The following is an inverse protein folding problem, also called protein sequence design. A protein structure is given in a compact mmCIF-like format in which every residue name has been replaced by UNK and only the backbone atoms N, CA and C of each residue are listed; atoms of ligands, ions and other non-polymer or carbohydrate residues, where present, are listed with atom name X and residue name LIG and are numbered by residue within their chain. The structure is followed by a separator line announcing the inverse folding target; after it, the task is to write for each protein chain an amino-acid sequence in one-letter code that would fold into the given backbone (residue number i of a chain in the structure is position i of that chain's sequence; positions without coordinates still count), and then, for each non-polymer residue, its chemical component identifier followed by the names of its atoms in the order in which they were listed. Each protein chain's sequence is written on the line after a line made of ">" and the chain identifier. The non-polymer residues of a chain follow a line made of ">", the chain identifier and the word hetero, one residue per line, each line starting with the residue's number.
data_IF_026596562899
#
_entry.id   IF_026596562899
#
_cell.length_a   1.000
_cell.length_b   1.000
_cell.length_c   1.000
_cell.angle_alpha   90.00
_cell.angle_beta   90.00
_cell.angle_gamma   90.00
#
_symmetry.space_group_name_H-M   'P 1'
#
loop_
_entity.id
_entity.type
_entity.pdbx_description
1 polymer ?
#
# COMPACT_ATOMS: atom_id res chain seq x y z
N UNK A 1 -11.82 11.15 -13.96
CA UNK A 1 -10.78 11.15 -12.86
C UNK A 1 -12.01 11.11 -11.79
N UNK A 2 -12.22 9.96 -11.39
CA UNK A 2 -12.88 9.50 -10.15
C UNK A 2 -13.59 10.69 -9.37
N UNK A 3 -14.88 10.94 -9.16
CA UNK A 3 -15.24 11.28 -7.57
C UNK A 3 -14.70 10.38 -6.19
N UNK A 4 -14.21 11.21 -5.65
CA UNK A 4 -13.73 10.54 -4.19
C UNK A 4 -14.92 9.43 -3.83
N UNK A 5 -16.02 9.42 -3.70
CA UNK A 5 -16.90 8.52 -3.43
C UNK A 5 -16.51 7.29 -3.95
N UNK A 6 -16.50 7.32 -5.20
CA UNK A 6 -16.47 6.26 -6.41
C UNK A 6 -15.13 5.38 -6.23
N UNK A 7 -13.95 5.90 -5.84
CA UNK A 7 -12.78 5.68 -5.49
C UNK A 7 -12.85 4.96 -4.15
N UNK A 8 -13.59 5.71 -3.26
CA UNK A 8 -13.89 4.84 -2.07
C UNK A 8 -14.71 3.27 -2.15
N UNK A 9 -15.56 3.44 -2.64
CA UNK A 9 -16.22 2.06 -3.53
C UNK A 9 -15.24 0.91 -3.96
N UNK A 10 -14.57 1.56 -5.14
CA UNK A 10 -13.29 0.72 -5.60
C UNK A 10 -12.60 0.33 -4.83
N UNK A 11 -11.95 1.28 -4.02
CA UNK A 11 -10.95 0.68 -2.93
C UNK A 11 -11.33 -0.68 -1.39
N UNK A 12 -12.74 -0.47 -1.34
CA UNK A 12 -13.70 -1.24 -0.18
C UNK A 12 -13.87 -2.36 -1.50
N UNK A 13 -14.03 -2.60 -2.26
CA UNK A 13 -14.37 -3.78 -3.09
C UNK A 13 -12.98 -4.35 -3.65
N UNK A 14 -11.92 -4.20 -3.26
CA UNK A 14 -10.37 -4.44 -3.22
C UNK A 14 -10.23 -4.74 -2.23
N UNK A 15 -10.50 -4.49 -1.24
CA UNK A 15 -10.36 -4.96 -0.15
C UNK A 15 -11.04 -6.22 0.25
N UNK A 16 -12.61 -6.33 0.00
CA UNK A 16 -13.80 -7.27 -0.04
C UNK A 16 -12.53 -8.66 -1.09
N UNK A 17 -12.29 -8.12 -1.93
CA UNK A 17 -11.72 -9.34 -2.92
C UNK A 17 -10.43 -10.06 -2.34
N UNK A 18 -9.67 -9.08 -1.39
CA UNK A 18 -8.60 -9.71 -0.56
C UNK A 18 -7.20 -8.84 -1.66
N UNK A 19 -7.42 -8.10 -2.24
CA UNK A 19 -6.51 -7.38 -3.54
C UNK A 19 -5.50 -6.57 -2.63
N UNK A 20 -6.56 -6.33 -1.59
CA UNK A 20 -5.77 -4.82 -1.00
C UNK A 20 -5.48 -5.27 0.81
N UNK A 21 -4.62 -4.90 0.96
CA UNK A 21 -4.63 -4.99 2.67
C UNK A 21 -5.57 -4.12 3.44
N UNK A 22 -6.68 -4.11 4.17
CA UNK A 22 -7.17 -3.70 4.95
C UNK A 22 -6.64 -2.55 6.26
N UNK A 23 -4.74 -3.03 6.10
CA UNK A 23 -4.40 -2.51 6.99
C UNK A 23 -3.81 -0.99 6.71
N UNK A 24 -3.96 -0.54 4.93
CA UNK A 24 -3.97 0.95 4.59
C UNK A 24 -5.12 1.13 4.00
N UNK A 25 -6.50 1.09 4.49
CA UNK A 25 -7.92 1.36 4.02
C UNK A 25 -7.67 2.94 4.19
N UNK A 26 -7.04 3.31 5.22
CA UNK A 26 -7.34 4.93 5.13
C UNK A 26 -6.35 5.49 3.97
N UNK A 27 -4.94 4.78 3.63
CA UNK A 27 -4.00 5.62 2.87
C UNK A 27 -4.29 5.70 1.33
N UNK A 28 -5.29 5.09 1.02
CA UNK A 28 -5.61 4.50 0.03
C UNK A 28 -5.88 5.78 -1.28
N UNK A 29 -6.76 7.17 0.24
CA UNK A 29 -7.25 8.21 -0.28
C UNK A 29 -6.03 9.16 -1.03
N UNK A 30 -5.01 8.91 -0.39
CA UNK A 30 -3.75 9.34 -0.72
C UNK A 30 -2.81 9.00 -2.02
N UNK A 31 -3.42 8.13 -2.12
CA UNK A 31 -2.89 7.18 -3.60
C UNK A 31 -3.81 8.19 -4.81
N UNK A 32 -4.95 8.06 -4.46
CA UNK A 32 -5.74 9.00 -5.79
C UNK A 32 -5.65 10.10 -5.83
N UNK A 33 -5.85 10.94 -4.35
CA UNK A 33 -5.18 12.25 -4.63
C UNK A 33 -3.87 13.01 -5.40
N UNK A 34 -2.66 11.60 -5.15
CA UNK A 34 -1.38 12.30 -5.66
C UNK A 34 -1.18 11.69 -7.64
N UNK A 35 -1.89 10.82 -7.64
CA UNK A 35 -1.96 11.03 -9.07
C UNK A 35 -3.44 11.60 -9.90
N UNK A 36 -4.30 11.94 -9.28
CA UNK A 36 -4.92 13.38 -9.96
C UNK A 36 -4.31 14.45 -9.72
N UNK A 37 -3.61 15.24 -8.77
CA UNK A 37 -2.71 16.52 -8.40
C UNK A 37 -1.57 16.06 -9.84
N UNK A 38 -0.76 14.90 -10.04
CA UNK A 38 -0.10 15.04 -11.19
C UNK A 38 -0.21 14.84 -12.57
N UNK A 39 -1.52 14.15 -12.80
CA UNK A 39 -1.99 13.85 -13.95
C UNK A 39 -2.61 15.72 -14.11
N UNK A 40 -3.26 16.42 -13.54
CA UNK A 40 -3.57 17.53 -13.45
C UNK A 40 -2.22 18.43 -14.10
N UNK A 41 -1.31 18.57 -13.41
CA UNK A 41 -0.42 18.68 -13.30
C UNK A 41 0.79 18.92 -14.81
N UNK A 42 0.69 17.72 -15.13
CA UNK A 42 1.20 17.42 -16.92
C UNK A 42 0.32 17.08 -17.84
N UNK A 43 -1.22 17.09 -17.51
CA UNK A 43 -2.37 17.31 -18.38
C UNK A 43 -2.85 16.10 -18.75
N UNK A 44 -3.94 16.39 -19.59
CA UNK A 44 -4.85 14.84 -20.07
C UNK A 44 -4.32 15.38 -21.49
N UNK A 45 -4.14 13.65 -22.09
CA UNK A 45 -4.32 13.59 -23.58
C UNK A 45 -5.84 12.77 -23.78
N UNK A 46 -5.93 13.19 -25.22
CA UNK A 46 -7.40 12.33 -25.92
C UNK A 46 -7.23 11.31 -25.60
N UNK A 47 -6.75 10.31 -25.53
CA UNK A 47 -6.40 8.74 -25.32
C UNK A 47 -6.47 8.49 -24.15
N UNK A 48 -7.06 7.28 -23.19
CA UNK A 48 -7.14 6.86 -22.49
C UNK A 48 -5.94 6.19 -21.77
N UNK A 49 -5.62 5.36 -23.00
CA UNK A 49 -4.47 4.38 -22.84
C UNK A 49 -3.38 5.06 -22.62
N UNK A 50 -2.62 6.42 -23.39
CA UNK A 50 -1.67 7.47 -22.99
C UNK A 50 -1.94 7.67 -21.46
N UNK A 51 -3.13 8.40 -20.93
CA UNK A 51 -3.23 9.11 -19.95
C UNK A 51 -2.85 7.40 -18.35
N UNK A 52 -3.49 6.01 -18.94
CA UNK A 52 -3.00 5.31 -18.58
C UNK A 52 -1.34 5.36 -18.03
N UNK A 53 -0.77 5.12 -19.15
CA UNK A 53 0.73 4.80 -18.89
C UNK A 53 1.27 5.76 -18.52
N UNK A 54 0.71 7.16 -18.46
CA UNK A 54 1.97 8.38 -18.34
C UNK A 54 1.01 8.03 -16.34
N UNK A 55 0.02 7.78 -15.99
CA UNK A 55 -0.56 7.30 -14.60
C UNK A 55 0.67 6.66 -14.07
N UNK A 56 0.47 5.46 -14.46
CA UNK A 56 1.74 4.34 -14.04
C UNK A 56 2.86 4.29 -14.06
N UNK A 57 3.51 5.69 -14.51
CA UNK A 57 4.82 5.90 -15.09
C UNK A 57 4.99 7.04 -13.17
N UNK A 58 3.81 7.85 -13.18
CA UNK A 58 3.43 8.49 -11.97
C UNK A 58 3.51 8.39 -11.07
N UNK A 59 2.73 7.06 -11.13
CA UNK A 59 2.86 6.25 -9.75
C UNK A 59 4.14 5.54 -9.51
N UNK A 60 5.02 4.72 -10.00
CA UNK A 60 5.97 4.41 -10.00
C UNK A 60 6.68 5.37 -9.65
N UNK A 61 7.29 6.06 -9.87
CA UNK A 61 8.23 7.64 -9.27
C UNK A 61 7.92 8.19 -8.19
N UNK A 62 6.25 8.16 -7.85
CA UNK A 62 6.14 8.22 -6.36
C UNK A 62 6.52 7.53 -5.55
N UNK A 63 6.28 6.04 -5.80
CA UNK A 63 6.37 4.67 -4.71
C UNK A 63 7.94 4.50 -4.61
N UNK A 64 8.79 4.85 -5.69
CA UNK A 64 10.43 4.80 -5.37
C UNK A 64 10.52 6.03 -4.72
N UNK A 65 9.79 7.37 -4.79
CA UNK A 65 9.98 8.49 -3.92
C UNK A 65 9.84 8.04 -2.34
N UNK A 66 8.68 7.20 -1.81
CA UNK A 66 8.36 6.81 -0.61
C UNK A 66 9.44 5.44 -0.13
N UNK A 67 9.58 4.96 -1.32
CA UNK A 67 11.12 3.46 -0.89
C UNK A 67 12.04 3.96 -0.43
N UNK A 68 12.26 5.54 -1.03
CA UNK A 68 13.52 6.26 -0.57
C UNK A 68 12.98 6.57 0.69
N UNK A 69 12.28 6.82 1.55
CA UNK A 69 11.61 7.11 2.45
C UNK A 69 11.90 6.26 3.58
N UNK A 70 11.48 4.76 3.23
CA UNK A 70 12.04 3.92 4.06
C UNK A 70 10.42 2.98 4.29
N UNK A 71 9.69 3.56 3.73
CA UNK A 71 8.06 2.86 3.42
C UNK A 71 8.12 1.11 3.22
N UNK A 72 7.65 0.04 4.01
CA UNK A 72 7.65 -1.12 4.14
C UNK A 72 6.59 -1.79 2.42
N UNK A 73 7.66 -2.51 2.21
CA UNK A 73 7.44 -3.27 1.05
C UNK A 73 6.02 -3.65 0.43
N UNK A 74 5.25 -4.12 1.18
CA UNK A 74 3.62 -4.18 1.60
C UNK A 74 3.05 -2.95 1.36
N UNK A 75 2.88 -2.33 2.10
CA UNK A 75 2.86 -0.88 1.60
C UNK A 75 2.74 -0.55 0.36
N UNK A 76 4.13 -0.71 -0.16
CA UNK A 76 4.50 0.04 -1.28
C UNK A 76 3.74 -0.89 -2.54
N UNK A 77 3.00 -1.94 -2.21
CA UNK A 77 2.46 -3.05 -3.33
C UNK A 77 1.27 -2.80 -3.01
N UNK A 78 0.66 -2.39 -1.78
CA UNK A 78 -0.73 -2.02 -2.02
C UNK A 78 -0.96 -0.73 -2.50
N UNK A 79 -0.50 0.13 -2.27
CA UNK A 79 -0.18 1.57 -2.97
C UNK A 79 -0.33 1.49 -4.90
N UNK A 80 0.80 0.45 -4.89
CA UNK A 80 0.88 0.01 -6.63
C UNK A 80 -0.46 -0.47 -7.33
N UNK A 81 -1.15 -1.51 -6.89
CA UNK A 81 -2.26 -2.13 -6.70
C UNK A 81 -3.70 -1.27 -7.00
N UNK A 82 -3.73 -0.82 -5.65
CA UNK A 82 -4.67 0.65 -5.11
C UNK A 82 -4.71 1.08 -6.60
N UNK A 83 -3.38 2.39 -7.17
CA UNK A 83 -3.27 3.27 -7.67
C UNK A 83 -3.70 2.67 -9.63
N UNK A 84 -3.05 1.64 -9.64
CA UNK A 84 -3.28 0.34 -11.14
C UNK A 84 -4.82 0.62 -11.28
N UNK A 85 -5.34 0.13 -9.81
CA UNK A 85 -6.69 0.13 -10.43
C UNK A 85 -7.82 1.57 -10.82
N UNK A 86 -7.13 2.52 -9.43
CA UNK A 86 -7.53 3.72 -10.13
C UNK A 86 -8.03 4.56 -11.25
N UNK A 87 -6.34 3.84 -11.79
CA UNK A 87 -6.40 4.11 -13.50
C UNK A 87 -7.50 2.95 -14.86
N UNK A 88 -6.87 2.14 -14.36
CA UNK A 88 -8.43 1.20 -15.09
C UNK A 88 -9.31 1.46 -14.90
N UNK A 89 -9.77 1.86 -13.88
CA UNK A 89 -11.25 2.70 -13.80
C UNK A 89 -11.39 3.89 -14.49
N UNK A 90 -10.54 4.68 -14.39
CA UNK A 90 -10.76 6.23 -15.09
C UNK A 90 -10.49 5.85 -16.70
N UNK A 91 -9.74 4.89 -16.87
CA UNK A 91 -9.61 4.13 -18.40
C UNK A 91 -11.27 3.69 -18.76
N UNK A 92 -11.62 3.07 -18.05
CA UNK A 92 -13.30 2.28 -18.35
C UNK A 92 -14.25 3.30 -18.45
N UNK A 93 -13.85 4.63 -17.25
CA UNK A 93 -14.84 5.94 -17.17
C UNK A 93 -14.49 6.35 -18.46
N UNK A 94 -13.32 6.58 -19.06
CA UNK A 94 -13.36 7.36 -20.54
C UNK A 94 -13.69 6.50 -21.64
N UNK A 95 -13.49 5.16 -21.53
CA UNK A 95 -14.14 4.20 -22.59
C UNK A 95 -15.90 4.13 -22.93
N UNK A 96 -16.57 4.43 -21.76
CA UNK A 96 -17.71 4.03 -21.89
C UNK A 96 -18.63 4.96 -21.39
N UNK A 97 -19.93 5.46 -21.94
CA UNK A 97 -20.77 6.12 -21.87
C UNK A 97 -21.93 5.52 -20.53
N UNK A 98 -21.73 4.67 -20.10
CA UNK A 98 -22.25 4.13 -19.13
C UNK A 98 -21.83 4.65 -17.50
N UNK A 99 -23.52 5.14 -16.99
CA UNK A 99 -23.71 6.21 -15.90
C UNK A 99 -23.55 5.39 -14.96
N UNK A 100 -24.02 3.75 -14.91
CA UNK A 100 -24.04 2.86 -13.49
C UNK A 100 -22.63 3.11 -12.76
N UNK A 101 -22.02 3.20 -12.22
CA UNK A 101 -21.23 3.66 -10.89
C UNK A 101 -21.07 1.97 -10.24
N UNK A 102 -21.44 1.67 -10.49
CA UNK A 102 -21.53 -0.11 -9.68
C UNK A 102 -21.01 -1.20 -10.71
N UNK A 103 -21.79 -1.00 -12.25
CA UNK A 103 -21.22 -2.03 -13.66
C UNK A 103 -19.71 -1.23 -13.63
N UNK A 104 -19.53 0.03 -13.72
CA UNK A 104 -18.06 0.39 -13.96
C UNK A 104 -16.75 0.31 -13.24
N UNK A 105 -17.27 0.04 -11.77
CA UNK A 105 -16.02 -0.95 -10.65
C UNK A 105 -16.24 -1.86 -11.07
N UNK A 106 -17.36 -2.39 -11.42
CA UNK A 106 -17.20 -4.19 -11.67
C UNK A 106 -16.22 -4.74 -13.22
N UNK A 107 -16.45 -3.73 -14.14
CA UNK A 107 -15.48 -3.92 -15.13
C UNK A 107 -14.49 -3.30 -15.15
N UNK A 108 -14.22 -2.57 -14.66
CA UNK A 108 -12.69 -1.89 -14.16
C UNK A 108 -12.22 -3.06 -12.96
N UNK A 109 -12.69 -4.04 -11.92
CA UNK A 109 -12.18 -4.91 -11.66
C UNK A 109 -11.88 -6.39 -12.60
N UNK A 110 -12.08 -6.74 -13.51
CA UNK A 110 -12.24 -7.52 -14.54
C UNK A 110 -11.31 -7.10 -15.27
N UNK A 111 -11.31 -6.03 -15.73
CA UNK A 111 -9.90 -5.17 -17.06
C UNK A 111 -8.96 -5.54 -15.76
N UNK A 112 -8.94 -5.22 -14.83
CA UNK A 112 -7.64 -4.73 -13.98
C UNK A 112 -7.32 -6.72 -13.59
N UNK A 113 -7.82 -7.89 -13.29
CA UNK A 113 -7.74 -8.98 -13.45
C UNK A 113 -6.87 -9.91 -14.46
N UNK A 114 -8.38 -9.25 -15.84
CA UNK A 114 -7.29 -9.45 -17.11
C UNK A 114 -6.16 -8.71 -17.36
N UNK A 115 -5.48 -8.76 -17.00
CA UNK A 115 -3.76 -7.54 -16.92
C UNK A 115 -3.08 -8.01 -15.59
N UNK A 116 -3.55 -9.18 -14.69
CA UNK A 116 -3.05 -9.16 -13.62
C UNK A 116 -2.25 -8.75 -12.52
N UNK A 117 -2.79 -7.60 -12.68
CA UNK A 117 -2.59 -6.13 -11.57
C UNK A 117 -2.92 -6.98 -10.60
N UNK A 118 -3.53 -7.51 -9.82
CA UNK A 118 -4.09 -8.02 -8.80
C UNK A 118 -2.45 -8.68 -7.84
N UNK A 119 -1.69 -9.47 -9.39
CA UNK A 119 -0.80 -10.35 -8.94
C UNK A 119 0.90 -9.25 -8.87
N UNK A 120 0.43 -7.92 -9.28
CA UNK A 120 1.66 -7.09 -8.94
C UNK A 120 2.22 -6.83 -8.09
N UNK A 121 3.20 -6.74 -7.49
CA UNK A 121 4.55 -6.37 -6.77
C UNK A 121 5.35 -5.45 -7.00
N UNK A 122 5.31 -4.26 -6.11
CA UNK A 122 6.14 -3.24 -6.07
C UNK A 122 7.97 -3.77 -6.03
N UNK A 123 8.99 -3.38 -7.18
CA UNK A 123 10.66 -3.59 -7.10
C UNK A 123 11.49 -2.92 -7.55
N UNK A 124 11.87 -2.64 -6.61
CA UNK A 124 12.86 -1.19 -6.90
C UNK A 124 14.15 -2.74 -7.88
N UNK A 125 14.41 -1.90 -9.06
CA UNK A 125 15.96 -2.25 -9.80
C UNK A 125 17.09 -2.65 -9.14
N UNK A 126 17.94 -3.50 -9.51
CA UNK A 126 19.22 -2.80 -8.87
C UNK A 126 19.84 -2.12 -8.75
N UNK A 127 19.49 -1.53 -10.02
CA UNK A 127 20.33 0.33 -10.14
C UNK A 127 19.38 1.16 -8.79
N UNK A 128 18.09 0.83 -8.61
CA UNK A 128 17.53 1.65 -7.45
C UNK A 128 18.13 1.32 -6.31
N UNK A 129 18.28 -0.12 -6.10
CA UNK A 129 18.48 -0.36 -4.47
C UNK A 129 19.68 0.02 -3.98
N UNK A 130 20.68 0.69 -5.29
CA UNK A 130 21.91 0.94 -4.24
C UNK A 130 21.64 2.48 -4.00
N UNK A 131 20.22 3.34 -4.64
CA UNK A 131 20.34 4.42 -4.33
C UNK A 131 19.44 4.02 -3.13
N UNK A 132 19.03 3.83 -2.88
CA UNK A 132 17.62 3.29 -1.41
C UNK A 132 18.47 3.00 -0.06
N UNK A 133 19.74 2.16 -0.61
CA UNK A 133 20.38 1.67 0.76
C UNK A 133 20.84 3.22 1.21
N UNK A 134 20.77 3.12 2.99
CA UNK A 134 21.82 4.48 3.89
C UNK A 134 23.23 4.06 3.37
N UNK A 135 23.89 4.83 3.26
CA UNK A 135 25.19 4.66 2.61
C UNK A 135 25.45 4.30 4.18
N UNK A 136 25.90 2.91 4.29
CA UNK A 136 26.84 2.25 4.97
C UNK A 136 28.03 2.93 5.11
N UNK A 137 28.42 3.67 6.18
CA UNK A 137 29.53 5.02 6.44
C UNK A 137 31.02 3.89 6.45
N UNK A 138 31.49 3.81 5.12
CA UNK A 138 32.40 2.88 5.41
C UNK A 138 33.58 4.03 6.07
N UNK A 139 34.65 3.80 7.14
CA UNK A 139 34.96 4.12 7.94
C UNK A 139 36.23 5.03 7.34
N UNK A 140 35.90 6.06 6.83
CA UNK A 140 37.00 6.98 5.75
C UNK A 140 38.40 6.94 6.27
N UNK A 141 39.13 6.06 5.35
CA UNK A 141 40.99 6.19 6.36
C UNK A 141 41.12 7.90 6.38
N UNK A 142 41.40 8.25 7.32
CA UNK A 142 41.79 9.32 7.63
C UNK A 142 43.37 9.88 7.05
N UNK A 143 42.86 10.60 6.04
CA UNK A 143 44.36 10.85 5.60
C UNK A 143 44.64 11.95 5.52
N UNK A 144 45.17 12.30 6.84
CA UNK A 144 45.92 13.45 7.66
C UNK A 144 47.26 13.73 7.36
N UNK A 145 47.55 14.47 6.04
CA UNK A 145 48.79 15.28 5.96
C UNK A 145 47.96 16.76 6.71
N UNK A 146 48.74 17.27 7.09
CA UNK A 146 50.25 17.82 6.86
C UNK A 146 50.94 18.69 8.21
N UNK A 147 51.67 17.85 9.16
CA UNK A 147 52.68 19.12 10.04
C UNK A 147 53.84 18.01 10.97
N UNK A 148 54.35 18.87 11.09
CA UNK A 148 55.93 18.13 11.54
C UNK A 148 56.45 18.62 13.08
N UNK A 149 56.54 17.68 13.81
CA UNK A 149 57.48 18.03 15.00
C UNK A 149 58.06 17.04 15.28
N UNK A 150 59.46 17.53 15.82
CA UNK A 150 60.74 16.11 16.12
C UNK A 150 60.06 15.64 17.62
N UNK A 151 60.68 14.25 17.76
CA UNK A 151 61.42 14.23 19.26
C UNK A 151 60.97 13.14 19.67
N UNK A 152 61.70 11.78 20.06
CA UNK A 152 62.10 10.96 21.49
C UNK A 152 60.74 10.02 21.93
N UNK A 153 61.23 8.61 21.81
CA UNK A 153 61.16 7.81 23.21
C UNK A 153 59.87 6.83 23.74
N UNK A 154 60.01 5.50 23.42
CA UNK A 154 60.96 4.73 24.30
C UNK A 154 60.12 3.57 25.31
N UNK A 155 59.84 2.60 25.16
CA UNK A 155 59.58 1.41 25.93
C UNK A 155 57.82 1.00 26.83
N UNK A 156 58.04 -0.23 26.77
CA UNK A 156 57.11 -0.74 27.76
C UNK A 156 55.51 -0.55 28.20
N UNK A 157 55.07 -1.40 28.51
CA UNK A 157 55.01 -3.06 28.57
C UNK A 157 53.75 -3.32 29.35
N UNK A 158 53.56 -4.75 28.62
CA UNK A 158 52.59 -5.99 29.66
C UNK A 158 50.64 -5.25 29.99
N UNK A 159 50.33 -6.07 29.58
CA UNK A 159 49.67 -7.80 29.32
C UNK A 159 48.78 -8.01 30.93
N UNK A 160 47.85 -9.32 30.31
CA UNK A 160 46.38 -10.00 31.70
C UNK A 160 45.21 -8.97 31.53
N UNK A 161 44.43 -9.52 31.27
CA UNK A 161 43.34 -10.85 31.99
C UNK A 161 43.34 -9.83 33.14
N UNK A 162 41.52 -10.22 33.75
CA UNK A 162 40.48 -11.47 33.26
C UNK A 162 39.20 -10.95 33.34
N UNK A 163 38.22 -11.53 32.79
CA UNK A 163 36.72 -11.60 33.69
C UNK A 163 36.34 -12.99 34.80
N UNK A 164 35.29 -13.16 35.34
CA UNK A 164 34.52 -13.83 35.64
C UNK A 164 33.41 -13.12 35.69
N UNK A 165 32.44 -14.27 35.55
CA UNK A 165 31.21 -14.42 35.67
C UNK A 165 30.24 -14.42 37.01
N UNK A 166 29.27 -14.22 37.87
CA UNK A 166 28.44 -15.16 38.65
C UNK A 166 27.09 -14.32 38.59
N UNK A 167 25.88 -14.51 39.15
CA UNK A 167 24.60 -15.11 38.61
C UNK A 167 23.42 -15.47 40.01
N UNK A 168 21.91 -15.97 39.21
CA UNK A 168 20.80 -15.50 39.94
C UNK A 168 20.80 -14.36 40.71
N UNK A 169 19.27 -14.18 41.21
CA UNK A 169 17.97 -15.08 41.26
C UNK A 169 16.55 -14.03 40.99
N UNK A 170 15.47 -13.68 40.96
CA UNK A 170 14.36 -15.01 40.72
C UNK A 170 13.00 -14.56 39.85
N UNK A 171 11.70 -14.67 39.27
CA UNK A 171 11.14 -15.55 39.74
C UNK A 171 10.20 -15.84 40.51
N UNK A 172 8.78 -15.21 40.37
CA UNK A 172 7.63 -15.45 41.14
C UNK A 172 6.85 -15.03 39.80
N UNK A 173 5.24 -16.03 40.28
CA UNK A 173 4.53 -15.99 39.21
C UNK A 173 3.00 -16.13 39.98
N UNK A 174 1.80 -15.03 39.66
CA UNK A 174 0.76 -15.07 40.11
C UNK A 174 -0.61 -15.44 39.13
N UNK A 175 -1.21 -16.77 39.33
CA UNK A 175 -2.35 -16.71 38.56
C UNK A 175 -4.04 -17.16 39.74
N UNK A 176 -4.78 -16.40 38.84
CA UNK A 176 -6.14 -16.93 39.27
C UNK A 176 -7.11 -16.42 37.96
N UNK A 177 -7.48 -17.62 37.77
CA UNK A 177 -8.97 -17.98 37.29
C UNK A 177 -10.01 -16.80 37.42
N UNK A 178 -10.61 -16.51 35.94
CA UNK A 178 -11.36 -17.41 35.27
C UNK A 178 -13.17 -17.89 35.88
N UNK A 179 -13.95 -17.48 35.38
CA UNK A 179 -15.40 -17.53 34.72
C UNK A 179 -15.90 -16.89 33.90
N UNK A 180 -16.74 -17.33 32.77
CA UNK A 180 -17.62 -18.57 32.05
C UNK A 180 -18.70 -18.09 32.39
N UNK A 181 -18.89 -18.36 30.80
CA UNK A 181 -20.89 -18.16 30.66
C UNK A 181 -21.22 -16.93 30.46
N UNK A 182 -22.09 -16.28 29.84
CA UNK A 182 -23.28 -17.25 29.28
C UNK A 182 -23.84 -16.10 27.92
N UNK A 183 -24.27 -16.89 26.85
CA UNK A 183 -25.34 -15.75 26.08
C UNK A 183 -26.27 -17.31 26.18
N UNK A 184 -27.85 -16.56 25.76
CA UNK A 184 -28.40 -17.04 24.47
C UNK A 184 -29.54 -16.23 23.54
N UNK A 185 -29.25 -16.13 22.70
CA UNK A 185 -30.59 -15.98 21.56
C UNK A 185 -31.55 -14.96 22.15
N UNK A 186 -32.16 -14.26 20.89
CA UNK A 186 -33.39 -14.44 20.92
C UNK A 186 -33.56 -14.75 19.15
N UNK A 187 -34.20 -15.30 18.70
CA UNK A 187 -34.53 -15.57 17.31
C UNK A 187 -36.51 -15.69 17.08
N UNK A 188 -36.41 -14.92 15.96
CA UNK A 188 -37.98 -14.60 15.12
C UNK A 188 -37.45 -13.86 13.85
N UNK A 189 -37.58 -14.60 12.70
CA UNK A 189 -38.33 -15.91 12.71
C UNK A 189 -40.04 -15.44 11.90
N UNK A 190 -40.11 -15.75 10.16
CA UNK A 190 -41.39 -15.65 9.66
C UNK A 190 -42.04 -14.15 9.87
N UNK A 191 -42.25 -13.86 8.79
CA UNK A 191 -43.15 -13.70 7.38
C UNK A 191 -42.97 -13.98 5.95
N UNK A 192 -43.69 -14.56 5.13
CA UNK A 192 -43.28 -14.35 3.93
C UNK A 192 -44.79 -13.61 3.54
N UNK A 193 -44.88 -12.95 2.29
CA UNK A 193 -45.40 -12.46 1.20
C UNK A 193 -45.41 -12.56 0.13
N UNK A 194 -46.07 -13.15 -0.90
CA UNK A 194 -45.76 -13.25 -2.21
C UNK A 194 -47.56 -12.92 -2.72
N UNK A 195 -47.25 -12.49 -3.73
CA UNK A 195 -48.52 -12.09 -4.62
C UNK A 195 -47.88 -10.45 -4.21
N UNK A 196 -49.04 -9.76 -5.67
CA UNK A 196 -49.24 -10.12 -7.00
C UNK A 196 -48.89 -8.83 -8.08
N UNK A 197 -49.02 -9.47 -9.06
CA UNK A 197 -48.51 -9.01 -10.55
C UNK A 197 -49.87 -8.20 -10.97
N UNK A 198 -49.53 -7.11 -11.66
CA UNK A 198 -50.58 -6.32 -12.04
C UNK A 198 -50.26 -5.57 -13.35
N UNK A 199 -50.34 -6.20 -14.75
CA UNK A 199 -50.29 -5.86 -15.67
C UNK A 199 -51.32 -4.81 -16.48
N UNK A 200 -51.56 -3.88 -17.20
CA UNK A 200 -51.76 -3.30 -17.65
C UNK A 200 -51.44 -2.42 -18.81
N UNK A 201 -51.54 -2.67 -19.99
CA UNK A 201 -52.00 -1.82 -21.09
C UNK A 201 -52.73 -0.90 -21.04
N UNK A 202 -52.70 0.26 -21.56
CA UNK A 202 -52.77 1.14 -23.31
C UNK A 202 -52.97 2.91 -22.80
N UNK A 203 -52.98 3.79 -23.47
CA UNK A 203 -52.89 3.42 -25.05
C UNK A 203 -52.57 4.66 -25.73
N UNK A 204 -52.22 3.96 -27.01
CA UNK A 204 -51.50 4.87 -28.33
C UNK A 204 -52.60 5.67 -28.96
N UNK A 205 -52.70 6.96 -29.12
CA UNK A 205 -53.65 7.42 -29.96
C UNK A 205 -52.63 8.77 -30.67
#
# INVERSE_FOLDING_TARGET
>A
MADSVIVQKLDTRLIEEGILDRAFEKDYSLVHQKLNEEIRKTGKFAESKVNFELGEKILRDWLLGLARQGASQDKLTNYLRCGLAHLSYERIESDNEETDVDNLILRALVSFQEQDFEKSFFRLSDQEKVVVQPVVVAPKKSAAKKAAKKKSAKKKSAKKKATPKKKKTAKEAAKKKVAKKKAPKKAAKKKTSKKKTSKKKTKKR
#
